data_IF_573633086961
#
_entry.id   IF_573633086961
#
_cell.length_a   1.000
_cell.length_b   1.000
_cell.length_c   1.000
_cell.angle_alpha   90.00
_cell.angle_beta   90.00
_cell.angle_gamma   90.00
#
_symmetry.space_group_name_H-M   'P 1'
#
loop_
_entity.id
_entity.type
_entity.pdbx_description
1 polymer ?
#
# COMPACT_ATOMS: atom_id res chain seq x y z
N UNK A 1 -22.00 8.53 -0.86
CA UNK A 1 -21.42 7.24 -1.49
C UNK A 1 -21.42 5.82 -0.89
N UNK A 2 -21.60 4.87 -1.69
CA UNK A 2 -21.63 3.81 -0.51
C UNK A 2 -20.54 3.43 0.15
N UNK A 3 -20.74 3.18 1.85
CA UNK A 3 -19.78 3.14 2.65
C UNK A 3 -18.85 1.78 2.56
N UNK A 4 -19.49 0.87 1.67
CA UNK A 4 -18.59 -0.23 1.51
C UNK A 4 -17.04 -0.29 0.92
N UNK A 5 -17.06 0.53 -0.02
CA UNK A 5 -16.07 0.58 -1.20
C UNK A 5 -14.98 0.88 -0.45
N UNK A 6 -15.15 2.13 0.79
CA UNK A 6 -14.14 2.65 1.24
C UNK A 6 -13.51 1.56 2.57
N UNK A 7 -14.27 0.97 2.69
CA UNK A 7 -14.04 0.25 3.74
C UNK A 7 -13.13 -1.06 2.87
N UNK A 8 -13.40 -1.78 1.73
CA UNK A 8 -12.97 -2.62 1.10
C UNK A 8 -11.25 -2.08 0.50
N UNK A 9 -11.33 -0.78 0.13
CA UNK A 9 -10.00 -0.10 -0.24
C UNK A 9 -8.91 -0.08 1.11
N UNK A 10 -9.30 0.30 1.91
CA UNK A 10 -8.80 0.31 3.16
C UNK A 10 -8.26 -0.71 3.76
N UNK A 11 -8.72 -2.18 3.46
CA UNK A 11 -8.57 -3.28 3.39
C UNK A 11 -7.43 -3.88 2.74
N UNK A 12 -7.63 -3.63 1.55
CA UNK A 12 -7.01 -3.82 0.36
C UNK A 12 -4.80 -2.96 0.72
N UNK A 13 -5.34 -1.19 1.07
CA UNK A 13 -4.24 -0.49 1.07
C UNK A 13 -3.71 -1.32 2.40
N UNK A 14 -4.11 -1.52 3.59
CA UNK A 14 -3.41 -2.44 4.33
C UNK A 14 -2.95 -3.37 4.35
N UNK A 15 -3.15 -4.93 3.44
CA UNK A 15 -2.30 -5.89 2.99
C UNK A 15 -1.51 -5.34 2.00
N UNK A 16 -1.77 -4.34 1.48
CA UNK A 16 -0.36 -3.94 0.46
C UNK A 16 0.83 -3.26 1.65
N UNK A 17 0.51 -2.53 2.49
CA UNK A 17 1.90 -2.04 3.26
C UNK A 17 2.34 -2.47 4.30
N UNK A 18 1.43 -3.88 4.28
CA UNK A 18 2.01 -5.35 5.03
C UNK A 18 2.35 -5.73 4.60
N UNK A 19 2.64 -6.03 3.18
CA UNK A 19 3.73 -6.78 2.38
C UNK A 19 4.81 -5.85 2.28
N UNK A 20 4.88 -4.50 1.94
CA UNK A 20 5.55 -3.53 1.36
C UNK A 20 6.52 -3.53 2.85
N UNK A 21 5.84 -3.52 4.24
CA UNK A 21 6.87 -3.07 5.47
C UNK A 21 7.60 -4.68 5.85
N UNK A 22 7.28 -5.57 5.15
CA UNK A 22 7.97 -7.23 5.14
C UNK A 22 8.63 -6.78 4.19
N UNK A 23 8.83 -6.57 2.92
CA UNK A 23 9.54 -6.23 1.94
C UNK A 23 10.78 -5.60 2.38
N UNK A 24 10.68 -4.29 3.12
CA UNK A 24 11.40 -3.23 3.27
C UNK A 24 12.20 -3.73 4.57
N UNK A 25 11.60 -4.68 5.59
CA UNK A 25 13.01 -5.52 6.26
C UNK A 25 13.26 -6.24 6.15
N UNK A 26 13.27 -7.13 5.05
CA UNK A 26 13.80 -7.95 3.94
C UNK A 26 15.08 -7.22 3.49
N UNK A 27 15.14 -5.84 2.87
CA UNK A 27 15.77 -5.54 2.36
C UNK A 27 17.11 -4.59 3.40
N UNK A 28 17.06 -4.59 4.83
CA UNK A 28 17.82 -4.62 6.01
C UNK A 28 17.22 -2.84 6.25
N UNK A 29 16.33 -2.46 5.31
CA UNK A 29 16.09 -0.70 5.66
C UNK A 29 14.86 -0.53 6.58
N UNK A 30 15.57 -0.42 7.28
CA UNK A 30 14.72 -0.36 9.27
C UNK A 30 13.63 1.28 9.01
N UNK A 31 14.34 2.02 8.69
CA UNK A 31 13.14 3.36 8.33
C UNK A 31 12.27 3.15 7.38
N UNK A 32 12.26 2.57 6.23
CA UNK A 32 11.37 2.25 5.46
C UNK A 32 10.92 1.26 6.10
N UNK A 33 10.74 0.09 6.52
CA UNK A 33 9.81 -0.68 7.15
C UNK A 33 9.11 -0.32 8.31
N UNK A 34 9.97 1.02 9.39
CA UNK A 34 8.86 1.13 9.94
C UNK A 34 7.71 2.87 9.80
N UNK A 35 8.09 3.16 8.96
CA UNK A 35 7.12 4.06 7.66
C UNK A 35 6.12 2.96 7.48
N UNK A 36 6.34 1.94 6.48
CA UNK A 36 5.42 1.12 5.73
C UNK A 36 4.48 0.36 7.19
N UNK A 37 5.35 -0.09 8.22
CA UNK A 37 4.46 -0.08 9.42
C UNK A 37 3.61 0.70 9.97
N UNK A 38 3.93 1.94 10.55
CA UNK A 38 3.17 2.88 10.73
C UNK A 38 1.89 3.27 9.61
N UNK A 39 2.37 3.82 8.29
CA UNK A 39 1.39 3.21 7.54
C UNK A 39 0.28 2.14 7.51
N UNK A 40 0.81 1.06 7.74
CA UNK A 40 -0.48 -0.51 8.13
C UNK A 40 -1.01 -0.04 9.20
N UNK A 41 -0.72 0.64 9.92
CA UNK A 41 -1.32 0.81 11.22
C UNK A 41 -2.61 2.00 11.35
N UNK A 42 -2.08 2.88 10.16
CA UNK A 42 -3.06 4.22 9.82
C UNK A 42 -3.97 3.75 9.15
N UNK A 43 -3.81 2.20 7.96
CA UNK A 43 -5.23 1.75 7.60
C UNK A 43 -5.77 0.73 7.71
N UNK A 44 -5.59 0.68 9.03
CA UNK A 44 -6.07 -0.60 9.78
C UNK A 44 -7.55 -0.42 9.38
N UNK A 45 -8.51 -1.46 9.36
CA UNK A 45 -9.76 -1.41 9.06
C UNK A 45 -10.60 -1.30 10.31
N UNK A 46 -9.84 -1.83 11.44
CA UNK A 46 -10.13 -2.64 12.42
C UNK A 46 -10.57 -1.58 13.58
N UNK A 47 -9.75 -0.53 13.30
CA UNK A 47 -10.03 0.89 14.36
C UNK A 47 -10.15 2.08 13.44
N UNK A 48 -11.65 2.86 13.68
CA UNK A 48 -12.17 3.96 13.12
C UNK A 48 -11.03 4.88 13.46
N UNK A 49 -9.84 5.15 12.70
CA UNK A 49 -9.29 6.29 13.46
C UNK A 49 -9.71 7.47 12.60
N UNK A 50 -10.25 8.61 12.82
CA UNK A 50 -10.68 9.86 12.38
C UNK A 50 -9.80 10.77 12.04
N UNK A 51 -8.60 10.01 11.67
CA UNK A 51 -7.78 11.25 10.93
C UNK A 51 -8.28 12.12 9.48
N UNK A 52 -8.43 13.24 9.87
CA UNK A 52 -8.97 14.52 9.61
C UNK A 52 -8.67 14.26 8.07
N UNK A 53 -9.56 14.94 7.26
CA UNK A 53 -10.03 15.25 5.89
C UNK A 53 -7.99 15.12 4.88
N UNK A 54 -7.69 16.30 5.50
CA UNK A 54 -6.09 16.16 5.11
C UNK A 54 -5.14 14.87 4.89
N UNK A 55 -5.03 14.09 5.86
CA UNK A 55 -4.82 12.77 5.67
C UNK A 55 -5.21 11.51 4.83
N UNK A 56 -6.38 11.47 4.97
CA UNK A 56 -7.15 11.09 3.97
C UNK A 56 -6.86 11.24 2.52
N UNK A 57 -6.90 12.56 2.26
CA UNK A 57 -6.13 13.27 0.89
C UNK A 57 -4.92 12.60 0.44
N UNK A 58 -4.31 12.74 1.24
CA UNK A 58 -2.84 12.49 0.94
C UNK A 58 -2.55 10.73 0.32
N UNK A 59 -3.63 9.92 1.27
CA UNK A 59 -3.46 8.21 1.10
C UNK A 59 -4.15 8.16 -0.24
N UNK A 60 -5.40 9.16 -0.31
CA UNK A 60 -5.92 9.12 -1.86
C UNK A 60 -5.26 9.22 -3.00
N UNK A 61 -4.11 10.25 -2.67
CA UNK A 61 -3.28 10.68 -3.67
C UNK A 61 -2.29 9.98 -3.94
N UNK A 62 -1.75 9.04 -2.83
CA UNK A 62 -0.85 8.42 -3.28
C UNK A 62 -0.88 6.55 -3.58
N UNK A 63 -2.37 6.39 -3.15
CA UNK A 63 -2.90 4.95 -3.91
C UNK A 63 -3.52 5.35 -5.07
N UNK A 64 -3.52 6.64 -5.72
CA UNK A 64 -4.19 7.25 -6.96
C UNK A 64 -2.90 6.87 -8.16
N UNK A 65 -1.49 7.52 -7.45
CA UNK A 65 -0.26 7.24 -8.23
C UNK A 65 -0.07 5.81 -8.62
N UNK A 66 0.38 5.21 -7.40
CA UNK A 66 -0.02 3.53 -7.09
C UNK A 66 -0.28 2.95 -8.25
N UNK A 67 -1.94 2.79 -8.65
CA UNK A 67 -2.75 2.83 -9.33
C UNK A 67 -2.51 3.41 -10.92
N UNK A 68 -2.32 4.49 -11.09
CA UNK A 68 -1.52 5.18 -12.30
C UNK A 68 -0.61 4.65 -13.05
N UNK A 69 0.86 4.50 -12.10
CA UNK A 69 1.78 3.62 -12.31
C UNK A 69 2.16 2.48 -12.18
N UNK A 70 0.80 1.57 -11.96
CA UNK A 70 0.88 0.16 -11.70
C UNK A 70 -0.11 0.12 -13.56
N UNK A 71 -0.89 0.96 -13.86
CA UNK A 71 -1.71 0.70 -15.42
C UNK A 71 -0.33 1.29 -16.56
N UNK A 72 0.43 2.21 -15.96
CA UNK A 72 1.50 2.42 -16.93
C UNK A 72 2.73 1.72 -17.20
N UNK A 73 3.13 0.87 -16.20
CA UNK A 73 4.08 -0.01 -15.58
C UNK A 73 3.35 -1.43 -15.88
N UNK A 74 2.88 -1.85 -17.46
CA UNK A 74 2.68 -3.91 -17.35
C UNK A 74 3.85 -4.23 -16.47
N UNK A 75 3.34 -5.43 -15.27
CA UNK A 75 4.12 -6.66 -14.67
C UNK A 75 5.43 -6.29 -16.25
N UNK A 76 6.73 -6.39 -15.96
CA UNK A 76 7.28 -6.76 -16.48
C UNK A 76 7.62 -8.71 -16.49
N UNK A 77 6.68 -9.34 -17.44
CA UNK A 77 6.79 -11.23 -16.64
C UNK A 77 8.03 -11.14 -16.65
N UNK A 78 8.36 -11.87 -15.76
CA UNK A 78 9.81 -12.33 -15.08
C UNK A 78 9.95 -13.41 -16.07
N UNK A 79 10.51 -13.36 -17.09
CA UNK A 79 10.72 -14.25 -18.18
C UNK A 79 11.58 -14.63 -17.60
N UNK A 80 11.71 -15.78 -16.81
CA UNK A 80 12.97 -16.50 -16.06
C UNK A 80 13.22 -17.86 -17.21
N UNK A 81 13.95 -17.43 -18.32
CA UNK A 81 14.50 -18.29 -18.97
C UNK A 81 15.82 -18.87 -18.40
N UNK A 82 15.87 -19.58 -17.35
CA UNK A 82 16.38 -20.44 -17.12
C UNK A 82 17.47 -21.54 -17.74
N UNK A 83 17.80 -21.35 -18.95
CA UNK A 83 18.67 -22.10 -19.42
C UNK A 83 19.73 -21.14 -20.37
N UNK A 84 21.05 -21.22 -19.72
CA UNK A 84 22.44 -21.85 -20.41
C UNK A 84 23.45 -21.18 -19.49
#
# INVERSE_FOLDING_TARGET
MPYGYYQFVRFVSFVAFVFFAYQAHQKDNKTEAFIYLALALLFQPFIKIALGRTLWNLVDVVVGIGLVLSVFFEPVKKINDKWF
#
